data_IF_498969326992
#
_entry.id   IF_498969326992
#
_cell.length_a   1.000
_cell.length_b   1.000
_cell.length_c   1.000
_cell.angle_alpha   90.00
_cell.angle_beta   90.00
_cell.angle_gamma   90.00
#
_symmetry.space_group_name_H-M   'P 1'
#
loop_
_entity.id
_entity.type
_entity.pdbx_description
1 polymer ?
#
# COMPACT_ATOMS: atom_id res chain seq x y z
N UNK A 1 16.23 -9.33 -21.83
CA UNK A 1 15.31 -9.45 -22.24
C UNK A 1 14.32 -8.79 -21.51
N UNK A 2 13.03 -7.87 -21.89
CA UNK A 2 12.46 -7.25 -21.38
C UNK A 2 11.55 -7.68 -20.43
N UNK A 3 11.94 -6.97 -18.81
CA UNK A 3 11.14 -7.51 -17.57
C UNK A 3 9.94 -7.04 -17.84
N UNK A 4 8.97 -8.26 -17.91
CA UNK A 4 7.69 -8.70 -17.87
C UNK A 4 7.14 -6.94 -17.30
N UNK A 5 7.74 -5.86 -16.93
CA UNK A 5 7.35 -4.94 -15.74
C UNK A 5 6.33 -4.29 -16.80
N UNK A 6 5.84 -4.28 -18.20
CA UNK A 6 5.08 -3.50 -19.46
C UNK A 6 3.59 -4.07 -18.35
N UNK A 7 3.10 -5.72 -18.36
CA UNK A 7 2.40 -6.38 -17.52
C UNK A 7 1.51 -5.81 -16.88
N UNK A 8 3.12 -6.05 -15.24
CA UNK A 8 2.17 -5.57 -14.28
C UNK A 8 1.74 -4.54 -14.35
N UNK A 9 2.20 -3.30 -14.90
CA UNK A 9 2.21 -1.58 -14.77
C UNK A 9 0.55 -1.44 -15.97
N UNK A 10 0.37 -2.08 -17.09
CA UNK A 10 -0.97 -2.25 -17.55
C UNK A 10 -2.17 -3.44 -16.35
N UNK A 11 -1.66 -4.37 -15.86
CA UNK A 11 -3.02 -4.39 -14.78
C UNK A 11 -2.84 -3.99 -13.60
N UNK A 12 -2.06 -3.07 -13.30
CA UNK A 12 -2.11 -1.73 -12.16
C UNK A 12 -2.94 -0.46 -12.71
N UNK A 13 -2.57 -0.36 -13.71
CA UNK A 13 -3.58 0.98 -14.49
C UNK A 13 -5.24 -0.07 -15.00
N UNK A 14 -5.42 -1.27 -14.99
CA UNK A 14 -6.60 -1.77 -15.28
C UNK A 14 -7.20 -1.72 -13.57
N UNK A 15 -6.54 -1.94 -12.49
CA UNK A 15 -7.21 -2.13 -10.73
C UNK A 15 -7.50 -0.32 -10.99
N UNK A 16 -6.86 0.51 -11.00
CA UNK A 16 -6.68 2.00 -11.60
C UNK A 16 -8.55 2.18 -11.59
N UNK A 17 -8.48 1.66 -12.99
CA UNK A 17 -9.88 1.72 -13.59
C UNK A 17 -11.38 1.05 -13.09
N UNK A 18 -10.69 0.13 -12.70
CA UNK A 18 -11.84 -0.74 -11.45
C UNK A 18 -12.18 -0.07 -10.40
N UNK A 19 -11.30 0.63 -9.65
CA UNK A 19 -10.99 1.41 -8.51
C UNK A 19 -11.96 2.93 -8.99
N UNK A 20 -12.00 3.32 -9.82
CA UNK A 20 -12.47 4.62 -10.68
C UNK A 20 -13.90 4.36 -10.53
N UNK A 21 -14.07 3.45 -11.17
CA UNK A 21 -15.55 2.80 -11.55
C UNK A 21 -16.25 2.24 -10.20
N UNK A 22 -15.65 1.51 -9.74
CA UNK A 22 -16.46 1.46 -8.32
C UNK A 22 -16.75 2.71 -7.21
N UNK A 23 -15.60 3.87 -7.26
CA UNK A 23 -16.01 5.10 -6.77
C UNK A 23 -17.33 6.23 -7.58
N UNK A 24 -17.21 5.96 -8.43
CA UNK A 24 -18.45 6.57 -9.58
C UNK A 24 -19.96 5.81 -8.74
N UNK A 25 -19.97 4.08 -8.49
CA UNK A 25 -20.67 3.79 -8.01
C UNK A 25 -21.00 4.29 -6.78
N UNK A 26 -19.81 4.01 -5.73
CA UNK A 26 -20.27 4.87 -4.23
C UNK A 26 -21.03 5.97 -4.10
N UNK A 27 -20.43 6.70 -5.36
CA UNK A 27 -21.30 8.18 -5.30
C UNK A 27 -22.37 8.30 -5.94
N UNK A 28 -22.89 8.10 -6.78
CA UNK A 28 -24.02 7.59 -7.67
C UNK A 28 -24.99 6.93 -6.75
N UNK A 29 -24.69 5.85 -5.55
CA UNK A 29 -25.45 5.77 -4.66
C UNK A 29 -25.49 6.53 -3.51
N UNK A 30 -25.47 7.73 -3.64
CA UNK A 30 -25.26 8.66 -2.52
C UNK A 30 -26.58 9.59 -2.96
N UNK A 31 -26.67 9.72 -4.31
CA UNK A 31 -27.61 10.47 -5.19
C UNK A 31 -28.93 9.56 -5.52
N UNK A 32 -28.88 8.29 -5.62
CA UNK A 32 -29.80 7.31 -6.26
C UNK A 32 -29.62 6.14 -5.30
N UNK A 33 -31.30 5.70 -5.04
CA UNK A 33 -31.38 4.59 -4.40
C UNK A 33 -31.06 3.01 -5.17
N UNK A 34 -30.10 2.44 -4.68
CA UNK A 34 -29.32 0.81 -5.14
C UNK A 34 -29.88 0.13 -4.23
N UNK A 35 -30.90 -0.56 -4.51
CA UNK A 35 -31.11 -1.31 -3.23
C UNK A 35 -30.23 -3.06 -3.25
N UNK A 36 -29.51 -3.27 -4.45
CA UNK A 36 -29.26 -4.51 -4.26
C UNK A 36 -27.75 -4.21 -3.82
N UNK A 37 -27.23 -3.03 -3.37
CA UNK A 37 -26.12 -3.02 -3.04
C UNK A 37 -25.83 -2.38 -1.56
N UNK A 38 -24.76 -3.16 -0.66
CA UNK A 38 -24.90 -2.36 0.32
C UNK A 38 -23.77 -1.42 0.52
N UNK A 39 -23.70 -0.14 0.96
CA UNK A 39 -22.99 1.01 0.65
C UNK A 39 -21.60 0.95 1.58
N UNK A 40 -21.55 0.44 2.89
CA UNK A 40 -20.36 0.10 3.77
C UNK A 40 -19.42 -0.90 3.27
N UNK A 41 -20.27 -1.89 2.81
CA UNK A 41 -19.70 -3.27 2.11
C UNK A 41 -18.87 -2.88 1.04
N UNK A 42 -19.84 -2.12 -0.04
CA UNK A 42 -18.93 -1.70 -1.19
C UNK A 42 -17.96 -0.59 -0.96
N UNK A 43 -17.67 0.02 -0.05
CA UNK A 43 -16.93 1.41 0.49
C UNK A 43 -15.78 0.25 0.94
N UNK A 44 -16.13 -1.03 1.74
CA UNK A 44 -14.72 -1.33 2.14
C UNK A 44 -14.26 -2.15 1.21
N UNK A 45 -15.00 -3.06 -0.03
CA UNK A 45 -14.50 -3.71 -1.21
C UNK A 45 -13.49 -2.99 -1.77
N UNK A 46 -14.11 -1.21 -1.96
CA UNK A 46 -13.08 -0.29 -2.83
C UNK A 46 -12.28 -0.12 -2.14
N UNK A 47 -11.86 0.51 -1.27
CA UNK A 47 -10.71 0.82 -0.09
C UNK A 47 -9.91 -0.21 0.07
N UNK A 48 -10.05 -1.34 0.27
CA UNK A 48 -8.99 -2.23 0.23
C UNK A 48 -8.53 -2.91 -0.86
N UNK A 49 -9.12 -2.36 -2.15
CA UNK A 49 -8.92 -2.58 -3.81
C UNK A 49 -7.93 -1.87 -4.23
N UNK A 50 -8.19 -0.72 -3.51
CA UNK A 50 -7.35 0.68 -3.94
C UNK A 50 -6.48 0.75 -3.36
N UNK A 51 -6.31 0.37 -2.02
CA UNK A 51 -5.04 0.23 -1.43
C UNK A 51 -4.15 -0.87 -1.34
N UNK A 52 -4.18 -2.31 -1.82
CA UNK A 52 -3.35 -3.79 -2.23
C UNK A 52 -3.65 -3.59 -3.40
N UNK A 53 -4.85 -3.65 -3.81
CA UNK A 53 -5.01 -3.97 -5.59
C UNK A 53 -4.32 -3.18 -6.47
N UNK A 54 -4.58 -1.85 -6.22
CA UNK A 54 -4.02 -1.06 -7.23
C UNK A 54 -2.70 -0.25 -6.81
N UNK A 55 -2.67 0.52 -5.52
CA UNK A 55 -1.30 1.11 -5.29
C UNK A 55 -0.02 0.69 -4.85
N UNK A 56 -0.33 -0.58 -3.96
CA UNK A 56 0.35 -1.19 -3.16
C UNK A 56 1.39 -2.06 -4.45
N UNK A 57 -0.02 -2.41 -5.25
CA UNK A 57 0.74 -3.38 -6.67
C UNK A 57 1.20 -2.57 -7.36
N UNK A 58 1.41 -1.35 -7.56
CA UNK A 58 1.65 -0.66 -8.51
C UNK A 58 3.32 -0.21 -7.93
N UNK A 59 3.33 -0.17 -6.74
CA UNK A 59 4.60 0.21 -5.77
C UNK A 59 5.61 -1.18 -6.19
N UNK A 60 4.83 -2.15 -5.36
CA UNK A 60 5.54 -3.21 -5.28
C UNK A 60 6.17 -3.57 -6.50
N UNK A 61 5.35 -3.52 -8.00
CA UNK A 61 6.18 -3.90 -9.24
C UNK A 61 7.61 -2.63 -9.37
N UNK A 62 6.78 -1.66 -9.40
CA UNK A 62 8.59 -0.96 -9.41
C UNK A 62 9.12 -1.00 -8.53
N UNK A 63 9.36 -1.35 -7.28
CA UNK A 63 9.98 -1.85 -6.41
C UNK A 63 11.32 -3.44 -6.84
N UNK A 64 9.99 -3.52 -7.49
CA UNK A 64 11.06 -5.42 -7.93
C UNK A 64 11.47 -4.84 -9.19
N UNK A 65 10.64 -4.17 -9.49
CA UNK A 65 11.91 -3.94 -11.23
C UNK A 65 13.30 -2.90 -11.14
N UNK A 66 13.10 -2.27 -9.68
CA UNK A 66 14.19 -1.44 -9.33
C UNK A 66 15.16 -2.85 -9.12
N UNK A 67 14.80 -3.39 -8.22
CA UNK A 67 15.88 -4.59 -7.69
C UNK A 67 16.47 -5.39 -8.53
N UNK A 68 15.66 -5.79 -9.41
CA UNK A 68 15.83 -6.79 -10.63
C UNK A 68 16.68 -6.13 -12.06
N UNK A 69 16.86 -4.40 -11.82
CA UNK A 69 17.58 -3.75 -12.26
C UNK A 69 19.32 -4.22 -11.78
N UNK A 70 19.29 -3.94 -10.47
CA UNK A 70 20.70 -4.22 -9.65
C UNK A 70 21.03 -5.28 -9.46
N UNK A 71 20.92 -6.18 -9.45
CA UNK A 71 20.82 -8.15 -8.79
C UNK A 71 20.44 -8.88 -9.76
N UNK A 72 19.77 -8.66 -11.12
CA UNK A 72 19.58 -9.71 -12.18
C UNK A 72 18.17 -10.08 -12.24
N UNK A 73 17.77 -10.72 -13.08
CA UNK A 73 16.00 -11.50 -13.27
C UNK A 73 15.56 -12.25 -12.68
N UNK A 74 17.15 -13.19 -12.15
CA UNK A 74 16.72 -14.40 -10.79
C UNK A 74 15.80 -13.25 -9.54
N UNK A 75 15.75 -12.31 -9.13
CA UNK A 75 14.98 -11.70 -8.28
C UNK A 75 13.34 -11.49 -8.84
N UNK A 76 13.44 -11.23 -9.66
CA UNK A 76 11.97 -10.95 -10.44
C UNK A 76 11.03 -12.74 -9.83
N UNK A 77 11.53 -13.67 -10.57
CA UNK A 77 11.32 -15.17 -10.32
C UNK A 77 10.58 -15.52 -9.06
N UNK A 78 11.67 -15.06 -7.93
CA UNK A 78 11.28 -14.78 -6.94
C UNK A 78 10.26 -14.11 -6.60
N UNK A 79 10.05 -12.56 -6.40
CA UNK A 79 8.88 -11.51 -5.82
C UNK A 79 7.61 -12.12 -6.58
N UNK A 80 7.63 -12.54 -8.19
CA UNK A 80 6.51 -13.25 -9.41
C UNK A 80 5.18 -13.54 -8.25
N UNK A 81 5.38 -14.44 -7.46
CA UNK A 81 4.53 -15.51 -6.45
C UNK A 81 3.81 -14.46 -5.51
N UNK A 82 4.91 -13.42 -4.76
CA UNK A 82 4.34 -12.27 -4.02
C UNK A 82 3.33 -11.18 -4.50
N UNK A 83 3.70 -10.74 -6.03
CA UNK A 83 2.97 -9.97 -6.73
C UNK A 83 1.51 -10.50 -7.24
N UNK A 84 1.57 -12.07 -7.21
CA UNK A 84 0.06 -12.47 -7.36
C UNK A 84 -0.14 -12.78 -6.40
N UNK A 85 0.32 -13.12 -5.07
CA UNK A 85 -0.26 -13.35 -4.23
C UNK A 85 -1.16 -11.96 -3.96
N UNK A 86 -0.28 -10.82 -4.04
CA UNK A 86 -1.50 -9.59 -3.58
C UNK A 86 -2.49 -9.60 -4.42
N UNK A 87 -2.41 -9.22 -5.79
CA UNK A 87 -3.21 -9.30 -6.88
C UNK A 87 -4.48 -10.20 -6.25
N UNK A 88 -4.44 -11.36 -5.80
CA UNK A 88 -5.47 -12.54 -5.60
C UNK A 88 -5.87 -12.01 -3.80
N UNK A 89 -5.68 -11.77 -3.19
CA UNK A 89 -6.01 -11.73 -2.28
C UNK A 89 -6.87 -10.21 -2.28
N UNK A 90 -6.18 -9.11 -3.51
CA UNK A 90 -7.12 -8.01 -3.41
C UNK A 90 -7.99 -8.02 -4.19
N UNK A 91 -8.49 -8.67 -5.60
CA UNK A 91 -9.34 -8.92 -5.49
C UNK A 91 -10.15 -9.94 -5.02
N UNK A 92 -9.75 -11.01 -4.33
CA UNK A 92 -11.14 -11.98 -3.52
C UNK A 92 -11.55 -10.77 -2.51
N UNK A 93 -10.89 -9.86 -1.80
CA UNK A 93 -11.35 -9.06 -1.08
C UNK A 93 -12.73 -8.29 -1.38
N UNK A 94 -12.15 -7.68 -2.74
CA UNK A 94 -12.98 -6.86 -3.53
C UNK A 94 -14.36 -7.85 -3.98
N UNK A 95 -14.48 -8.91 -3.96
CA UNK A 95 -15.85 -9.72 -4.26
C UNK A 95 -16.19 -10.13 -3.62
N UNK A 96 -15.18 -10.24 -2.08
CA UNK A 96 -15.89 -10.94 -0.73
C UNK A 96 -16.69 -9.86 0.00
N UNK A 97 -16.29 -8.46 0.02
CA UNK A 97 -16.53 -7.12 0.96
C UNK A 97 -18.17 -7.06 0.46
N UNK A 98 -18.27 -6.82 -0.79
CA UNK A 98 -19.99 -6.68 -1.06
C UNK A 98 -21.02 -7.46 -0.91
N UNK A 99 -20.48 -9.12 -0.47
CA UNK A 99 -21.36 -9.93 -0.87
C UNK A 99 -21.52 -10.27 0.69
N UNK A 100 -20.69 -10.30 1.38
CA UNK A 100 -20.74 -10.60 3.01
C UNK A 100 -20.42 -9.62 3.92
N UNK A 101 -20.10 -8.51 3.21
CA UNK A 101 -19.47 -7.68 4.52
C UNK A 101 -17.86 -7.88 5.28
N UNK A 102 -18.43 -7.75 6.48
CA UNK A 102 -17.20 -8.26 7.50
C UNK A 102 -17.57 -9.50 8.07
N UNK A 103 -17.50 -10.74 6.89
CA UNK A 103 -17.68 -11.87 6.95
C UNK A 103 -16.64 -12.95 6.80
N UNK A 104 -16.58 -13.81 7.46
CA UNK A 104 -15.20 -14.80 7.16
C UNK A 104 -14.43 -15.08 6.29
N UNK A 105 -15.06 -14.64 4.90
CA UNK A 105 -14.03 -14.56 3.69
C UNK A 105 -13.44 -13.69 3.80
N UNK A 106 -14.06 -12.14 3.81
CA UNK A 106 -13.08 -10.80 4.11
C UNK A 106 -12.24 -10.49 5.04
N UNK A 107 -12.10 -11.42 6.32
CA UNK A 107 -11.06 -11.78 7.37
C UNK A 107 -10.21 -12.25 7.01
N UNK A 108 -10.55 -13.51 6.46
CA UNK A 108 -9.13 -14.06 5.93
C UNK A 108 -8.61 -13.26 4.65
N UNK A 109 -9.12 -13.36 3.86
CA UNK A 109 -8.27 -12.44 2.71
C UNK A 109 -7.37 -11.30 3.19
N UNK A 110 -8.59 -10.37 3.88
CA UNK A 110 -7.75 -8.87 4.39
C UNK A 110 -6.35 -9.62 5.31
N UNK A 111 -6.30 -10.54 6.32
CA UNK A 111 -5.49 -11.10 6.94
C UNK A 111 -4.17 -11.73 6.02
N UNK A 112 -4.80 -12.79 5.08
CA UNK A 112 -4.22 -13.02 3.89
C UNK A 112 -3.25 -12.13 3.07
N UNK A 113 -3.63 -10.84 3.38
CA UNK A 113 -3.12 -10.02 2.29
C UNK A 113 -2.15 -8.94 3.15
N UNK A 114 -2.40 -9.01 4.30
CA UNK A 114 -1.11 -8.49 5.51
C UNK A 114 0.25 -9.57 5.18
N UNK A 115 -0.51 -10.68 5.22
CA UNK A 115 1.02 -11.51 5.40
C UNK A 115 1.79 -11.78 3.91
N UNK A 116 1.13 -11.30 2.86
CA UNK A 116 1.85 -11.09 2.33
C UNK A 116 2.48 -10.15 1.61
N UNK A 117 2.22 -8.95 2.47
CA UNK A 117 2.75 -7.37 2.44
C UNK A 117 3.93 -7.70 3.11
N UNK A 118 3.64 -8.33 4.35
CA UNK A 118 4.80 -8.80 5.58
C UNK A 118 6.28 -9.62 4.74
N UNK A 119 5.58 -10.81 3.96
CA UNK A 119 6.26 -11.55 3.36
C UNK A 119 7.28 -10.80 1.86
N UNK A 120 6.62 -10.14 1.36
CA UNK A 120 7.20 -8.76 0.72
C UNK A 120 8.26 -7.89 1.13
N UNK A 121 7.92 -7.21 2.47
CA UNK A 121 8.91 -6.43 3.11
C UNK A 121 9.80 -6.67 3.33
N UNK A 122 9.77 -8.59 3.90
CA UNK A 122 10.89 -9.15 4.96
C UNK A 122 11.77 -9.93 3.35
N UNK A 123 11.22 -10.05 2.58
CA UNK A 123 11.84 -10.24 1.55
C UNK A 123 13.10 -8.86 0.38
N UNK A 124 12.15 -8.23 0.29
CA UNK A 124 12.86 -6.65 -0.29
C UNK A 124 13.96 -5.85 0.66
N UNK A 125 13.60 -6.22 2.19
CA UNK A 125 14.88 -5.82 3.23
C UNK A 125 16.38 -6.52 2.81
N UNK A 126 15.99 -7.93 2.99
CA UNK A 126 17.22 -8.73 2.75
C UNK A 126 17.65 -8.64 1.43
N UNK A 127 17.00 -8.44 0.20
CA UNK A 127 17.87 -8.05 -0.53
C UNK A 127 18.18 -6.95 -0.95
N UNK A 128 17.37 -5.57 -0.60
CA UNK A 128 18.70 -4.43 -0.44
C UNK A 128 19.59 -4.98 0.46
N UNK A 129 19.71 -5.54 1.63
CA UNK A 129 21.02 -5.49 2.40
C UNK A 129 22.06 -6.19 1.50
N UNK A 130 21.39 -7.22 0.14
CA UNK A 130 22.86 -8.14 -0.39
C UNK A 130 23.30 -6.92 -1.92
N UNK A 131 23.06 -5.85 -1.50
CA UNK A 131 22.97 -5.08 -2.59
C UNK A 131 24.75 -4.15 -2.47
N UNK A 132 25.52 -4.56 -3.26
CA UNK A 132 27.20 -4.26 -2.63
C UNK A 132 27.03 -2.28 -2.96
N UNK A 133 26.40 -1.75 -3.31
CA UNK A 133 26.62 0.15 -3.34
C UNK A 133 25.18 0.45 -2.10
N UNK A 134 25.93 1.08 -1.53
CA UNK A 134 24.42 1.43 -0.30
C UNK A 134 24.60 3.04 -0.83
N UNK A 135 22.93 2.91 -1.38
CA UNK A 135 22.33 4.30 -1.90
C UNK A 135 21.56 4.98 -0.98
N UNK A 136 21.20 6.31 -0.85
CA UNK A 136 20.04 7.07 0.15
C UNK A 136 18.69 6.22 -0.44
N UNK A 137 18.42 6.07 -1.40
CA UNK A 137 17.48 5.33 -1.91
C UNK A 137 16.99 4.29 -1.50
N UNK A 138 17.93 3.16 -1.13
CA UNK A 138 17.89 1.94 -0.20
C UNK A 138 17.25 2.43 1.77
N UNK A 139 17.54 3.50 1.87
CA UNK A 139 17.00 3.68 3.51
C UNK A 139 15.45 4.43 3.49
N UNK A 140 15.10 5.20 2.37
CA UNK A 140 13.57 5.51 1.69
C UNK A 140 13.26 3.80 1.48
N UNK A 141 13.29 3.12 0.94
CA UNK A 141 12.68 1.77 0.76
C UNK A 141 12.56 0.77 2.16
N UNK A 142 13.72 1.05 2.69
CA UNK A 142 13.18 0.76 3.70
C UNK A 142 12.43 0.96 5.08
N UNK A 143 12.70 2.54 5.15
CA UNK A 143 11.82 3.20 5.95
C UNK A 143 10.04 2.61 5.69
N UNK A 144 9.95 2.76 4.23
CA UNK A 144 8.54 2.81 3.53
C UNK A 144 7.99 1.47 4.05
N UNK A 145 9.09 0.06 3.79
CA UNK A 145 8.67 -1.52 4.14
C UNK A 145 8.32 -1.33 5.48
N UNK A 146 8.92 -0.51 7.01
CA UNK A 146 8.67 -0.89 8.08
C UNK A 146 7.70 0.33 8.25
N UNK A 147 6.98 0.99 7.67
CA UNK A 147 5.32 2.12 7.94
C UNK A 147 4.58 1.06 7.18
N UNK A 148 5.10 0.24 6.38
CA UNK A 148 3.71 -0.45 5.93
C UNK A 148 3.42 -1.77 7.01
N UNK A 149 4.70 -2.25 8.19
CA UNK A 149 4.56 -3.25 8.53
C UNK A 149 3.37 -2.23 9.76
N UNK A 150 4.32 -1.17 10.30
CA UNK A 150 3.50 -0.59 11.36
C UNK A 150 2.40 -0.29 11.57
N UNK A 151 2.05 -0.11 9.98
CA UNK A 151 0.21 0.38 9.79
C UNK A 151 -0.36 -0.50 10.15
N UNK A 152 -0.59 -1.97 9.91
CA UNK A 152 -0.95 -3.07 9.70
C UNK A 152 -1.45 -3.34 11.57
N UNK A 153 -0.51 -2.79 12.40
CA UNK A 153 -0.95 -2.62 14.05
C UNK A 153 -2.23 -2.41 13.81
N UNK A 154 -2.93 -0.76 13.47
CA UNK A 154 -3.99 -0.17 12.88
C UNK A 154 -5.36 -1.51 12.98
N UNK A 155 -4.84 -1.76 11.82
CA UNK A 155 -5.93 -2.95 11.03
C UNK A 155 -6.41 -3.82 11.89
N UNK A 156 -4.97 -4.79 12.84
CA UNK A 156 -5.59 -5.42 13.15
C UNK A 156 -6.40 -4.94 14.72
N UNK A 157 -5.89 -3.31 15.34
CA UNK A 157 -6.80 -3.26 16.25
C UNK A 157 -8.34 -3.01 15.75
N UNK A 158 -8.86 -2.51 14.43
CA UNK A 158 -9.53 -2.35 13.05
C UNK A 158 -10.69 -3.79 13.49
N UNK A 159 -9.83 -4.94 13.29
CA UNK A 159 -10.42 -6.35 13.29
C UNK A 159 -10.93 -7.00 14.61
N UNK A 160 -10.21 -6.81 15.58
CA UNK A 160 -10.16 -7.29 17.21
C UNK A 160 -11.60 -6.19 17.66
N UNK A 161 -11.71 -4.88 17.20
CA UNK A 161 -13.13 -4.27 17.00
C UNK A 161 -14.57 -4.91 17.05
N UNK A 162 -14.17 -4.90 15.17
CA UNK A 162 -15.09 -5.82 14.87
C UNK A 162 -15.56 -7.07 15.00
N UNK A 163 -15.02 -8.06 15.20
CA UNK A 163 -15.26 -9.37 16.10
C UNK A 163 -15.83 -9.17 17.56
N UNK A 164 -15.15 -8.24 18.38
CA UNK A 164 -16.15 -8.69 19.30
C UNK A 164 -16.96 -7.49 19.95
N UNK A 165 -17.44 -6.95 18.29
CA UNK A 165 -19.03 -6.18 18.21
C UNK A 165 -18.50 -4.60 19.82
N UNK A 166 -17.91 -4.21 20.29
CA UNK A 166 -17.35 -3.17 20.97
C UNK A 166 -16.59 -2.20 20.20
N UNK A 167 -17.58 -1.51 19.55
CA UNK A 167 -16.58 -0.42 18.62
C UNK A 167 -17.43 1.04 19.55
N UNK A 168 -16.40 1.56 20.43
CA UNK A 168 -15.94 2.72 20.74
C UNK A 168 -16.03 3.76 19.68
N UNK A 169 -16.50 4.72 19.41
CA UNK A 169 -16.34 5.76 18.33
C UNK A 169 -15.15 6.17 17.93
N UNK A 170 -14.58 6.37 19.21
CA UNK A 170 -12.73 6.94 19.39
C UNK A 170 -11.67 6.25 19.34
N UNK A 171 -12.08 5.09 19.24
CA UNK A 171 -11.18 4.08 19.62
C UNK A 171 -10.94 3.05 18.13
N UNK A 172 -12.14 3.23 17.06
CA UNK A 172 -12.27 2.95 15.96
C UNK A 172 -11.83 3.89 15.09
N UNK A 173 -12.49 5.43 15.03
CA UNK A 173 -11.61 6.54 14.22
C UNK A 173 -9.79 6.86 14.44
N UNK A 174 -9.71 6.56 15.56
CA UNK A 174 -7.56 6.17 16.04
C UNK A 174 -7.10 5.14 15.34
N UNK A 175 -7.72 3.92 15.65
CA UNK A 175 -6.99 2.94 14.59
C UNK A 175 -7.04 3.13 13.56
N UNK A 176 -8.24 3.65 12.69
CA UNK A 176 -8.46 3.94 11.27
C UNK A 176 -7.53 4.89 10.84
N UNK A 177 -7.45 6.18 11.76
CA UNK A 177 -6.23 7.12 11.41
C UNK A 177 -4.80 6.49 11.41
N UNK A 178 -4.35 5.92 12.54
CA UNK A 178 -3.37 5.02 12.47
C UNK A 178 -2.99 4.47 11.33
N UNK A 179 -4.00 3.31 10.62
CA UNK A 179 -3.61 2.38 10.03
C UNK A 179 -3.58 3.63 8.32
N UNK A 180 -3.85 4.64 7.78
CA UNK A 180 -4.06 5.55 7.17
C UNK A 180 -2.79 6.37 6.76
N UNK A 181 -2.72 6.52 7.94
CA UNK A 181 -1.66 7.87 7.95
C UNK A 181 -0.29 7.12 7.96
N UNK A 182 -0.09 5.62 8.81
CA UNK A 182 1.27 5.28 8.37
C UNK A 182 1.43 4.56 6.62
N UNK A 183 -0.22 4.29 6.34
CA UNK A 183 0.24 3.86 4.70
C UNK A 183 0.53 5.19 3.90
N UNK A 184 -0.55 6.18 4.11
CA UNK A 184 -0.15 7.17 2.64
C UNK A 184 1.45 8.01 3.45
N UNK A 185 1.61 8.57 4.44
CA UNK A 185 2.38 9.19 4.86
C UNK A 185 3.95 8.44 4.88
N UNK A 186 3.61 6.64 5.02
CA UNK A 186 4.99 5.97 5.28
C UNK A 186 4.70 4.98 4.31
N UNK A 187 4.38 4.39 3.75
CA UNK A 187 4.55 3.28 2.86
C UNK A 187 4.66 3.70 1.24
N UNK A 188 3.64 4.74 0.91
CA UNK A 188 3.41 5.05 -0.17
C UNK A 188 4.28 6.23 -0.48
N UNK A 189 4.23 7.07 0.49
CA UNK A 189 5.29 8.32 0.25
C UNK A 189 7.33 8.02 0.72
N UNK A 190 7.13 7.40 1.15
CA UNK A 190 8.82 6.88 1.15
C UNK A 190 8.87 5.80 0.33
N UNK A 191 8.25 5.48 -0.38
CA UNK A 191 8.20 4.21 -1.67
C UNK A 191 8.71 4.97 -2.66
N UNK A 192 8.06 6.07 -2.65
CA UNK A 192 7.68 6.69 -4.03
C UNK A 192 9.12 8.10 -3.79
N UNK A 193 9.28 8.37 -2.96
CA UNK A 193 10.29 9.23 -2.41
C UNK A 193 11.90 8.47 -3.03
N UNK A 194 11.67 7.31 -2.30
CA UNK A 194 13.45 6.32 -2.56
C UNK A 194 13.08 6.23 -4.18
N UNK A 195 12.01 6.07 -4.82
CA UNK A 195 12.13 5.45 -6.33
C UNK A 195 12.59 6.91 -6.98
N UNK A 196 11.80 7.94 -6.88
CA UNK A 196 12.08 9.27 -7.14
C UNK A 196 13.70 9.31 -7.41
N UNK A 197 14.43 9.58 -5.67
CA UNK A 197 15.85 9.55 -5.78
C UNK A 197 16.33 8.75 -6.63
N UNK A 198 15.86 7.51 -6.82
CA UNK A 198 16.90 6.61 -7.79
C UNK A 198 16.52 7.18 -9.16
N UNK A 199 15.61 7.98 -9.65
CA UNK A 199 15.64 8.33 -11.01
C UNK A 199 16.36 9.69 -11.46
N UNK A 200 16.48 10.33 -10.39
CA UNK A 200 17.36 11.93 -10.42
C UNK A 200 18.75 11.90 -10.21
N UNK A 201 19.01 10.79 -9.36
CA UNK A 201 20.50 10.25 -9.63
C UNK A 201 20.94 9.79 -10.74
N UNK A 202 20.05 8.94 -11.86
CA UNK A 202 20.40 8.56 -13.27
C UNK A 202 20.42 9.76 -14.36
N UNK A 203 20.31 10.86 -13.51
CA UNK A 203 19.70 12.12 -14.65
C UNK A 203 20.56 13.26 -14.41
N UNK A 204 22.02 12.97 -13.70
CA UNK A 204 22.88 13.52 -13.01
C UNK A 204 22.99 15.03 -12.93
N UNK A 205 21.55 14.77 -11.66
CA UNK A 205 21.65 16.41 -10.99
C UNK A 205 22.01 16.11 -10.01
N UNK A 206 23.17 17.34 -10.17
CA UNK A 206 24.08 17.66 -9.16
C UNK A 206 23.92 17.30 -7.67
N UNK A 207 24.65 15.92 -6.99
CA UNK A 207 24.14 15.56 -5.76
C UNK A 207 24.12 16.21 -4.60
N UNK A 208 24.84 17.81 -4.74
CA UNK A 208 24.41 19.05 -3.87
C UNK A 208 23.74 19.47 -3.52
N UNK A 209 22.34 19.30 -4.69
CA UNK A 209 21.44 19.87 -3.85
C UNK A 209 20.27 18.76 -3.69
N UNK A 210 20.87 17.39 -2.93
CA UNK A 210 20.28 16.43 -2.03
C UNK A 210 20.64 16.19 -0.74
N UNK A 211 21.62 16.83 -0.12
CA UNK A 211 22.14 16.20 1.06
C UNK A 211 21.03 16.70 2.18
N UNK A 212 20.56 17.95 2.12
CA UNK A 212 19.92 19.00 3.06
C UNK A 212 18.16 18.15 2.91
N UNK A 213 17.63 17.87 2.33
CA UNK A 213 16.47 17.43 1.89
C UNK A 213 16.10 16.14 3.03
N UNK A 214 16.63 15.34 3.62
CA UNK A 214 16.98 13.73 4.29
C UNK A 214 16.32 14.36 5.89
N UNK A 215 17.02 15.25 6.58
CA UNK A 215 16.75 15.38 7.75
C UNK A 215 14.97 16.56 7.83
N UNK A 216 14.75 17.41 7.08
CA UNK A 216 14.02 18.20 7.54
C UNK A 216 12.92 17.64 6.93
N UNK A 217 12.53 16.98 5.84
CA UNK A 217 11.22 16.12 5.35
C UNK A 217 10.61 15.53 6.23
N UNK A 218 11.84 14.68 7.51
CA UNK A 218 11.02 13.56 8.36
C UNK A 218 10.41 14.49 9.19
N UNK A 219 10.66 15.42 9.72
CA UNK A 219 10.47 16.29 11.03
C UNK A 219 8.90 16.96 10.61
N UNK A 220 8.70 17.46 9.06
CA UNK A 220 7.38 17.96 8.57
C UNK A 220 6.26 16.85 8.81
N UNK A 221 6.60 16.15 7.83
CA UNK A 221 5.72 14.64 7.54
C UNK A 221 5.01 14.29 8.97
N UNK A 222 5.99 14.28 9.97
CA UNK A 222 5.45 13.29 11.48
C UNK A 222 4.17 14.67 12.11
N UNK A 223 4.68 15.57 11.50
CA UNK A 223 3.86 16.96 12.11
C UNK A 223 2.33 17.27 12.06
N UNK A 224 1.59 16.85 10.77
CA UNK A 224 0.42 17.10 10.16
C UNK A 224 -1.03 16.68 10.61
N UNK A 225 -1.16 16.09 11.91
CA UNK A 225 -2.08 15.51 12.47
C UNK A 225 -2.20 15.67 13.77
N UNK A 226 -1.56 16.70 14.63
CA UNK A 226 -1.86 16.99 15.92
C UNK A 226 -1.87 18.42 16.26
N UNK A 227 -2.45 19.13 14.65
CA UNK A 227 -3.39 20.47 15.01
C UNK A 227 -4.30 20.03 14.06
N UNK A 228 -5.32 19.32 14.65
CA UNK A 228 -6.82 19.64 14.29
C UNK A 228 -7.53 19.79 16.00
N UNK A 229 -7.66 21.49 15.69
CA UNK A 229 -8.14 21.87 17.19
C UNK A 229 -9.47 21.67 17.24
N UNK A 230 -9.79 20.99 18.48
CA UNK A 230 -11.00 20.50 18.81
C UNK A 230 -12.06 21.76 18.41
N UNK A 231 -13.11 22.08 17.68
CA UNK A 231 -14.39 23.14 17.02
C UNK A 231 -15.16 22.69 16.85
#
# INVERSE_FOLDING_TARGET
MALPVHRWVRISLLNLLIVASLGVVLRYKILYPLPFVDQKHLLHGHSHFAFAGWISQAIMTLLVTYLARQSGETVYKRYKWLLYGNLFTAYAMLIAFPIEGYGLYSIIFSTASIFVSYAFAVYLWRDLNRLHQKTPTHLWLKAAVLFNALSSLGAFALAIMMVERLVFQNAYLAAEYFYLHFQYNGWFFFACMGLLNEVLRKVEVDPKILPGYSGSLHLQLFLPIFYLPCG
#
